data_IF_993837430248
#
_entry.id   IF_993837430248
#
_cell.length_a   1.000
_cell.length_b   1.000
_cell.length_c   1.000
_cell.angle_alpha   90.00
_cell.angle_beta   90.00
_cell.angle_gamma   90.00
#
_symmetry.space_group_name_H-M   'P 1'
#
loop_
_entity.id
_entity.type
_entity.pdbx_description
1 polymer ?
#
# COMPACT_ATOMS: atom_id res chain seq x y z
N UNK A 1 11.30 -34.09 29.61
CA UNK A 1 10.45 -35.24 28.26
C UNK A 1 9.43 -34.18 28.27
N UNK A 2 9.63 -33.20 27.53
CA UNK A 2 8.95 -32.72 26.36
C UNK A 2 7.31 -33.60 25.91
N UNK A 3 6.28 -33.51 26.49
CA UNK A 3 5.27 -33.78 25.79
C UNK A 3 4.68 -32.73 24.79
N UNK A 4 5.13 -32.62 23.51
CA UNK A 4 4.76 -31.35 22.81
C UNK A 4 4.21 -32.36 21.45
N UNK A 5 3.14 -32.01 21.80
CA UNK A 5 2.18 -31.79 20.60
C UNK A 5 2.09 -32.61 19.14
N UNK A 6 1.36 -33.83 19.09
CA UNK A 6 1.09 -33.81 18.07
C UNK A 6 0.52 -32.94 16.98
N UNK A 7 1.50 -32.62 15.97
CA UNK A 7 1.43 -31.75 15.01
C UNK A 7 -0.10 -31.94 14.15
N UNK A 8 -0.94 -31.15 14.80
CA UNK A 8 -2.10 -30.72 14.23
C UNK A 8 -1.72 -30.38 12.60
N UNK A 9 -1.74 -31.37 12.11
CA UNK A 9 -1.73 -30.96 10.53
C UNK A 9 -2.69 -30.07 10.17
N UNK A 10 -2.05 -28.89 9.69
CA UNK A 10 -2.80 -27.43 9.58
C UNK A 10 -3.51 -27.65 8.06
N UNK A 11 -4.52 -27.09 7.75
CA UNK A 11 -5.36 -27.28 6.65
C UNK A 11 -4.29 -27.03 5.27
N UNK A 12 -3.67 -26.19 5.07
CA UNK A 12 -2.10 -25.98 4.33
C UNK A 12 -1.80 -27.52 3.80
N UNK A 13 -1.47 -27.91 5.15
CA UNK A 13 -0.75 -29.08 4.74
C UNK A 13 -1.05 -30.32 3.78
N UNK A 14 -2.51 -30.49 3.06
CA UNK A 14 -3.24 -30.97 3.17
C UNK A 14 -3.91 -30.55 1.89
N UNK A 15 -4.24 -31.50 0.79
CA UNK A 15 -4.89 -31.65 -0.21
C UNK A 15 -6.26 -31.97 -0.20
N UNK A 16 -7.27 -30.40 -0.73
CA UNK A 16 -8.51 -30.55 -0.42
C UNK A 16 -9.46 -30.97 -1.81
N UNK A 17 -10.19 -32.16 -1.20
CA UNK A 17 -11.35 -32.09 -2.26
C UNK A 17 -12.65 -31.55 -1.89
N UNK A 18 -13.31 -31.36 -2.57
CA UNK A 18 -14.67 -30.51 -2.50
C UNK A 18 -15.53 -31.04 -3.99
N UNK A 19 -16.68 -30.81 -3.62
CA UNK A 19 -17.97 -30.56 -4.62
C UNK A 19 -18.43 -29.16 -5.06
N UNK A 20 -19.03 -29.21 -6.25
CA UNK A 20 -19.15 -27.82 -6.69
C UNK A 20 -19.63 -27.95 -8.05
N UNK A 21 -20.63 -26.59 -8.37
CA UNK A 21 -20.83 -26.71 -10.01
C UNK A 21 -20.00 -26.60 -11.37
N UNK A 22 -18.73 -26.32 -10.67
CA UNK A 22 -17.43 -27.04 -11.63
C UNK A 22 -17.27 -28.35 -11.80
N UNK A 23 -17.56 -29.23 -11.18
CA UNK A 23 -17.03 -30.16 -11.19
C UNK A 23 -18.46 -31.30 -11.72
N UNK A 24 -19.07 -30.77 -12.17
CA UNK A 24 -20.16 -31.33 -13.08
C UNK A 24 -20.17 -32.50 -14.20
N UNK A 25 -20.40 -33.40 -14.45
CA UNK A 25 -20.02 -34.45 -15.55
C UNK A 25 -21.78 -35.20 -15.82
N UNK A 26 -21.56 -35.27 -16.91
CA UNK A 26 -23.29 -36.46 -17.39
C UNK A 26 -22.49 -37.90 -18.00
N UNK A 27 -23.06 -38.76 -17.53
CA UNK A 27 -22.76 -40.32 -18.10
C UNK A 27 -23.26 -40.24 -19.59
N UNK A 28 -24.04 -39.80 -19.84
CA UNK A 28 -25.21 -40.04 -20.63
C UNK A 28 -24.87 -38.52 -22.00
N UNK A 29 -24.15 -37.93 -21.41
CA UNK A 29 -24.18 -36.81 -22.60
C UNK A 29 -24.98 -35.63 -22.33
N UNK A 30 -26.20 -35.76 -21.52
CA UNK A 30 -27.07 -35.07 -21.67
C UNK A 30 -27.48 -34.13 -20.40
N UNK A 31 -28.32 -32.74 -20.71
CA UNK A 31 -27.76 -31.43 -19.98
C UNK A 31 -28.59 -31.80 -18.67
N UNK A 32 -29.37 -33.00 -18.81
CA UNK A 32 -30.69 -33.30 -17.63
C UNK A 32 -30.35 -34.35 -16.72
N UNK A 33 -28.75 -35.15 -16.61
CA UNK A 33 -28.41 -35.57 -16.10
C UNK A 33 -27.01 -35.53 -15.72
N UNK A 34 -26.80 -34.51 -15.01
CA UNK A 34 -25.42 -34.09 -14.51
C UNK A 34 -25.08 -34.80 -13.03
N UNK A 35 -24.55 -34.94 -12.77
CA UNK A 35 -23.69 -35.56 -11.52
C UNK A 35 -22.77 -34.40 -10.68
N UNK A 36 -22.96 -34.13 -9.86
CA UNK A 36 -21.74 -33.28 -9.29
C UNK A 36 -20.20 -34.20 -8.54
N UNK A 37 -19.26 -34.49 -9.76
CA UNK A 37 -18.29 -34.70 -9.07
C UNK A 37 -17.47 -34.27 -8.07
N UNK A 38 -15.94 -34.79 -7.62
CA UNK A 38 -15.68 -34.57 -6.80
C UNK A 38 -13.83 -34.40 -7.58
N UNK A 39 -13.45 -32.84 -7.16
CA UNK A 39 -12.06 -32.11 -7.49
C UNK A 39 -11.53 -31.80 -6.47
N UNK A 40 -10.13 -31.69 -7.21
CA UNK A 40 -8.62 -31.00 -5.96
C UNK A 40 -9.14 -29.38 -6.08
N UNK A 41 -9.62 -28.95 -4.76
CA UNK A 41 -10.04 -27.62 -4.43
C UNK A 41 -8.88 -26.56 -4.14
N UNK A 42 -7.74 -27.37 -3.38
CA UNK A 42 -6.57 -27.00 -2.93
C UNK A 42 -5.38 -27.96 -2.62
N UNK A 43 -3.97 -27.34 -2.91
CA UNK A 43 -3.22 -27.96 -2.70
C UNK A 43 -2.60 -28.12 -1.87
N UNK A 44 -1.91 -28.93 -0.96
CA UNK A 44 -0.99 -28.81 0.42
C UNK A 44 -0.22 -28.85 -0.20
N UNK A 45 1.11 -28.65 1.06
CA UNK A 45 2.42 -28.46 1.34
C UNK A 45 2.71 -29.38 2.38
N UNK A 46 3.59 -30.43 2.16
CA UNK A 46 3.56 -31.63 3.09
C UNK A 46 4.83 -31.24 3.91
N UNK A 47 5.64 -30.54 3.10
CA UNK A 47 6.80 -29.74 4.29
C UNK A 47 6.71 -28.56 4.71
N UNK A 48 5.39 -28.06 5.06
CA UNK A 48 4.82 -26.68 5.43
C UNK A 48 5.56 -26.71 7.10
N UNK A 49 6.03 -25.82 7.29
CA UNK A 49 6.90 -25.20 8.75
C UNK A 49 6.17 -24.08 9.17
N UNK A 50 6.37 -24.17 10.45
CA UNK A 50 6.00 -23.03 10.83
C UNK A 50 7.08 -21.50 10.57
N UNK A 51 6.01 -20.56 10.29
CA UNK A 51 7.01 -18.98 10.38
C UNK A 51 8.26 -18.47 11.84
N UNK A 52 9.22 -18.73 11.67
CA UNK A 52 9.77 -18.06 12.60
C UNK A 52 10.62 -16.99 12.61
N UNK A 53 10.03 -16.07 13.50
CA UNK A 53 10.62 -14.57 13.95
C UNK A 53 12.09 -14.26 14.97
N UNK A 54 12.64 -13.86 15.08
CA UNK A 54 13.98 -13.58 15.77
C UNK A 54 14.50 -12.01 16.00
N UNK A 55 14.07 -11.61 16.70
CA UNK A 55 14.40 -10.12 17.23
C UNK A 55 15.71 -9.92 18.17
N UNK A 56 16.54 -9.13 17.68
CA UNK A 56 17.12 -8.10 18.30
C UNK A 56 17.05 -6.64 18.90
N UNK A 57 16.65 -6.45 20.10
CA UNK A 57 16.30 -4.80 20.48
C UNK A 57 17.56 -4.52 21.16
N UNK A 58 18.30 -3.22 21.15
CA UNK A 58 19.15 -2.96 22.23
C UNK A 58 18.80 -1.23 21.70
N UNK A 59 18.33 -0.89 23.44
CA UNK A 59 17.75 0.65 23.52
C UNK A 59 18.31 0.86 24.91
N UNK A 60 18.04 2.17 25.42
CA UNK A 60 18.41 2.71 26.43
C UNK A 60 16.87 3.80 26.96
N UNK A 61 16.82 4.08 28.08
CA UNK A 61 15.94 4.90 28.71
C UNK A 61 16.98 5.71 29.73
N UNK A 62 16.52 6.97 29.60
CA UNK A 62 17.50 8.60 30.33
C UNK A 62 16.24 8.58 30.93
N UNK A 63 15.79 9.15 32.20
CA UNK A 63 15.24 11.07 32.69
C UNK A 63 16.67 12.06 33.04
N UNK A 64 16.45 13.16 32.39
CA UNK A 64 17.25 14.15 32.90
C UNK A 64 16.54 15.56 33.14
N UNK A 65 17.40 16.45 33.76
CA UNK A 65 16.94 17.76 33.93
C UNK A 65 15.67 17.51 35.09
N UNK A 66 15.90 17.14 36.46
CA UNK A 66 15.06 16.77 37.11
C UNK A 66 13.70 16.02 36.73
N UNK A 67 13.94 14.83 36.49
CA UNK A 67 13.11 14.45 35.52
C UNK A 67 11.94 14.98 34.46
N UNK A 68 12.63 16.10 34.05
CA UNK A 68 11.57 17.09 33.20
C UNK A 68 11.48 16.26 32.06
N UNK A 69 12.78 15.84 31.12
CA UNK A 69 13.04 15.01 29.78
C UNK A 69 12.95 13.82 30.15
N UNK A 70 12.06 13.18 29.80
CA UNK A 70 12.19 11.52 29.62
C UNK A 70 12.56 10.97 28.23
N UNK A 71 13.92 10.10 28.14
CA UNK A 71 13.94 9.98 26.63
C UNK A 71 13.54 8.06 26.32
N UNK A 72 13.47 7.82 25.62
CA UNK A 72 13.45 6.08 24.84
C UNK A 72 14.04 6.01 23.96
N UNK A 73 15.41 5.33 23.77
CA UNK A 73 15.49 5.07 22.12
C UNK A 73 15.69 3.59 22.28
N UNK A 74 14.98 3.11 21.19
CA UNK A 74 15.47 1.60 20.78
C UNK A 74 15.94 1.45 18.98
N UNK A 75 17.12 0.66 19.34
CA UNK A 75 17.00 0.04 17.76
C UNK A 75 16.81 -1.36 17.70
N UNK A 76 16.52 -1.80 16.78
CA UNK A 76 15.74 -2.99 16.50
C UNK A 76 16.11 -3.85 15.38
N UNK A 77 16.28 -5.23 14.92
CA UNK A 77 16.91 -6.09 13.48
C UNK A 77 15.69 -7.48 14.11
N UNK A 78 14.52 -7.35 13.41
CA UNK A 78 13.54 -8.54 12.96
C UNK A 78 13.90 -9.22 12.03
N UNK A 79 14.26 -10.64 12.05
CA UNK A 79 14.70 -11.19 10.83
C UNK A 79 13.00 -12.54 11.07
N UNK A 80 12.27 -12.47 9.69
CA UNK A 80 11.58 -13.32 9.80
C UNK A 80 11.47 -14.61 8.55
N UNK A 81 11.52 -15.52 8.89
CA UNK A 81 12.02 -16.74 8.56
C UNK A 81 10.79 -17.60 7.82
N UNK A 82 10.94 -18.26 6.68
CA UNK A 82 9.84 -19.48 6.69
C UNK A 82 8.90 -18.61 6.13
N UNK A 83 8.48 -17.93 5.96
CA UNK A 83 7.40 -16.85 5.34
C UNK A 83 6.18 -17.84 4.55
N UNK A 84 4.96 -18.11 4.90
CA UNK A 84 4.24 -18.96 4.08
C UNK A 84 3.76 -18.09 2.93
N UNK A 85 4.39 -17.79 1.70
CA UNK A 85 3.47 -17.29 0.31
C UNK A 85 2.81 -17.70 -0.42
N UNK A 86 1.98 -17.47 -1.04
CA UNK A 86 1.47 -18.21 -2.20
C UNK A 86 2.54 -18.70 -3.90
N UNK A 87 2.51 -19.89 -3.65
CA UNK A 87 3.71 -20.09 -4.95
C UNK A 87 2.92 -19.91 -6.14
N UNK A 88 4.13 -19.21 -7.11
CA UNK A 88 3.79 -19.53 -8.58
C UNK A 88 3.68 -21.21 -9.05
N UNK A 89 2.14 -21.58 -9.09
CA UNK A 89 2.13 -22.97 -9.29
C UNK A 89 1.70 -22.93 -11.23
N UNK A 90 1.84 -24.04 -11.48
CA UNK A 90 2.01 -24.45 -13.13
C UNK A 90 0.03 -24.27 -13.29
N UNK A 91 0.09 -23.61 -14.70
CA UNK A 91 -1.32 -24.25 -14.59
C UNK A 91 -2.07 -25.82 -14.51
N UNK A 92 -0.83 -26.56 -15.22
CA UNK A 92 -1.27 -28.03 -15.40
C UNK A 92 -1.81 -28.51 -13.43
N UNK A 93 -1.62 -27.46 -13.04
CA UNK A 93 -2.77 -28.25 -11.35
C UNK A 93 -3.75 -27.85 -11.60
N UNK A 94 -4.18 -27.26 -12.96
CA UNK A 94 -5.59 -27.15 -13.00
C UNK A 94 -6.66 -25.92 -12.02
N UNK A 95 -7.34 -25.99 -11.40
CA UNK A 95 -8.48 -25.03 -10.61
C UNK A 95 -8.23 -24.69 -9.35
N UNK A 96 -7.46 -25.82 -8.78
CA UNK A 96 -6.79 -26.04 -7.19
C UNK A 96 -6.03 -24.71 -6.55
N UNK A 97 -6.72 -24.46 -5.69
CA UNK A 97 -5.67 -22.93 -4.73
C UNK A 97 -4.38 -23.77 -4.50
N UNK A 98 -3.99 -22.25 -4.93
CA UNK A 98 -2.58 -22.65 -4.89
C UNK A 98 -2.20 -23.10 -3.37
N UNK A 99 -0.86 -23.85 -3.58
CA UNK A 99 -0.12 -24.22 -1.91
C UNK A 99 0.40 -22.77 -1.32
N UNK A 100 0.21 -22.74 -0.32
CA UNK A 100 1.17 -22.12 0.67
C UNK A 100 2.72 -22.64 0.95
N UNK A 101 3.67 -22.19 0.55
CA UNK A 101 4.86 -22.62 0.56
C UNK A 101 5.74 -22.03 1.60
N UNK A 102 6.79 -22.15 2.36
CA UNK A 102 7.70 -21.60 3.14
C UNK A 102 8.93 -21.11 2.22
N UNK A 103 8.66 -20.12 1.74
CA UNK A 103 9.49 -19.50 0.52
C UNK A 103 10.11 -18.11 0.79
N UNK A 104 9.73 -18.06 1.99
CA UNK A 104 9.95 -16.30 2.34
C UNK A 104 10.82 -16.19 3.39
N UNK A 105 11.99 -14.88 3.60
CA UNK A 105 12.78 -14.61 4.64
C UNK A 105 12.83 -12.81 3.89
N UNK A 106 12.16 -12.45 5.37
CA UNK A 106 12.59 -10.91 5.51
C UNK A 106 12.79 -10.50 6.55
N UNK A 107 13.55 -9.52 6.69
CA UNK A 107 14.51 -8.52 7.40
C UNK A 107 13.83 -6.93 7.63
N UNK A 108 13.24 -6.30 8.85
CA UNK A 108 13.10 -5.45 9.60
C UNK A 108 14.21 -5.02 9.98
N UNK A 109 14.67 -3.64 10.42
CA UNK A 109 15.77 -3.13 10.96
C UNK A 109 15.28 -1.34 11.05
N UNK A 110 15.05 -0.33 12.38
CA UNK A 110 14.64 0.08 12.31
C UNK A 110 14.64 0.98 13.96
N UNK A 111 14.46 2.36 13.79
CA UNK A 111 14.89 2.83 14.98
C UNK A 111 13.81 3.35 15.73
N UNK A 112 13.42 3.73 16.90
CA UNK A 112 12.12 4.09 17.53
C UNK A 112 12.56 5.28 18.99
N UNK A 113 12.24 6.48 18.82
CA UNK A 113 12.40 7.42 19.39
C UNK A 113 11.54 8.31 19.89
N UNK A 114 11.10 8.08 21.46
CA UNK A 114 10.66 8.70 22.33
C UNK A 114 10.91 9.81 22.90
N UNK A 115 10.45 10.65 23.15
CA UNK A 115 10.83 11.72 23.92
C UNK A 115 9.54 12.83 24.82
N UNK A 116 10.08 12.95 25.63
CA UNK A 116 8.70 13.23 26.78
C UNK A 116 9.46 14.48 27.91
N UNK A 117 8.75 15.50 27.35
CA UNK A 117 9.36 16.45 28.28
C UNK A 117 7.85 16.89 28.84
N UNK A 118 8.34 17.36 30.45
CA UNK A 118 6.95 17.37 31.31
C UNK A 118 7.85 18.95 32.00
N UNK A 119 7.03 19.70 32.08
CA UNK A 119 7.25 21.39 33.69
C UNK A 119 5.87 21.93 33.64
N UNK A 120 6.52 22.31 34.63
CA UNK A 120 5.62 23.90 35.73
C UNK A 120 6.16 24.99 35.35
N UNK A 121 4.81 26.23 34.56
CA UNK A 121 5.49 27.40 34.71
C UNK A 121 4.59 28.55 35.69
N UNK A 122 5.03 28.30 36.79
CA UNK A 122 3.85 29.06 37.32
C UNK A 122 2.28 28.22 37.72
N UNK A 123 1.15 28.68 37.18
CA UNK A 123 0.03 27.93 38.02
C UNK A 123 -0.21 26.73 36.05
N UNK A 124 0.73 27.02 35.38
CA UNK A 124 0.41 26.42 34.02
C UNK A 124 1.67 25.04 34.52
N UNK A 125 0.65 23.65 33.71
CA UNK A 125 1.45 22.54 33.95
C UNK A 125 1.13 22.19 32.47
N UNK A 126 2.51 21.48 32.03
CA UNK A 126 2.50 20.92 30.51
C UNK A 126 3.47 19.59 29.92
N UNK A 127 3.00 19.16 29.46
CA UNK A 127 3.90 17.94 28.73
C UNK A 127 3.68 17.91 27.05
N UNK A 128 4.82 17.74 26.43
CA UNK A 128 5.12 17.59 25.13
C UNK A 128 5.54 15.92 24.93
N UNK A 129 4.98 15.35 24.50
CA UNK A 129 4.97 13.65 23.94
C UNK A 129 5.69 13.93 22.61
N UNK A 130 7.06 13.83 21.94
CA UNK A 130 6.98 13.19 20.55
C UNK A 130 7.68 11.40 20.70
N UNK A 131 6.76 10.92 19.92
CA UNK A 131 7.38 9.53 19.24
C UNK A 131 7.67 9.66 17.78
N UNK A 132 9.02 9.09 17.21
CA UNK A 132 9.17 8.96 16.14
C UNK A 132 9.82 7.61 15.90
N UNK A 133 9.68 6.85 14.31
CA UNK A 133 9.75 5.32 13.89
C UNK A 133 10.20 5.28 12.80
N UNK A 134 11.48 4.94 12.39
CA UNK A 134 12.00 4.72 11.18
C UNK A 134 12.07 3.43 10.98
N UNK A 135 11.75 2.94 10.09
CA UNK A 135 12.27 1.45 9.61
C UNK A 135 12.29 1.60 8.34
N UNK A 136 13.81 0.27 7.93
CA UNK A 136 13.25 -0.26 6.85
C UNK A 136 13.20 -2.00 6.26
N UNK A 137 12.28 -2.09 5.50
CA UNK A 137 11.90 -3.69 5.37
C UNK A 137 13.08 -4.15 3.98
N UNK A 138 12.83 -5.47 4.26
CA UNK A 138 14.08 -5.88 2.78
C UNK A 138 13.39 -7.48 2.80
N UNK A 139 13.30 -7.87 1.65
CA UNK A 139 13.03 -9.82 1.49
C UNK A 139 14.50 -9.90 1.18
N UNK A 140 14.44 -10.95 2.03
CA UNK A 140 15.76 -11.34 2.09
C UNK A 140 16.22 -12.44 1.19
N UNK A 141 15.15 -13.27 1.11
CA UNK A 141 14.43 -14.79 0.24
C UNK A 141 13.30 -14.40 -0.14
N UNK A 142 13.04 -15.12 -1.46
CA UNK A 142 11.66 -15.54 -1.73
C UNK A 142 11.49 -16.55 -3.00
N UNK A 143 12.10 -17.69 -2.94
CA UNK A 143 12.20 -18.88 -3.62
C UNK A 143 11.83 -18.39 -4.99
N UNK A 144 12.62 -17.31 -5.47
CA UNK A 144 12.18 -16.44 -7.02
C UNK A 144 13.18 -15.73 -7.45
N UNK A 145 13.95 -15.94 -8.58
CA UNK A 145 14.34 -14.57 -8.76
C UNK A 145 13.57 -13.52 -9.86
N UNK A 146 12.44 -13.78 -10.26
CA UNK A 146 11.70 -13.46 -10.82
C UNK A 146 10.61 -12.16 -10.31
N UNK A 147 10.63 -12.78 -8.98
CA UNK A 147 9.93 -12.09 -8.15
C UNK A 147 7.81 -12.76 -8.41
N UNK A 148 7.35 -12.61 -7.07
CA UNK A 148 6.18 -12.65 -6.96
C UNK A 148 5.19 -11.45 -7.16
N UNK A 149 4.58 -11.57 -8.13
CA UNK A 149 3.30 -10.18 -8.64
C UNK A 149 1.95 -10.48 -8.19
N UNK A 150 1.44 -9.09 -7.98
CA UNK A 150 0.20 -9.14 -7.21
C UNK A 150 -0.87 -8.55 -7.45
N UNK A 151 -1.64 -8.41 -8.20
CA UNK A 151 -2.65 -7.15 -9.03
C UNK A 151 -4.02 -7.74 -8.36
N UNK A 152 -4.84 -6.91 -8.45
CA UNK A 152 -6.29 -6.90 -8.84
C UNK A 152 -7.23 -6.83 -10.07
N UNK A 153 -7.40 -5.82 -10.61
CA UNK A 153 -8.22 -4.89 -11.72
C UNK A 153 -6.72 -4.61 -12.74
N UNK A 154 -6.13 -4.30 -12.00
CA UNK A 154 -4.80 -3.87 -12.53
C UNK A 154 -3.57 -4.51 -12.53
N UNK A 155 -3.50 -5.52 -13.24
CA UNK A 155 -2.12 -6.59 -13.09
C UNK A 155 -0.61 -6.48 -12.93
N UNK A 156 -0.35 -7.05 -12.25
CA UNK A 156 1.06 -6.90 -11.52
C UNK A 156 1.38 -5.59 -10.62
N UNK A 157 0.41 -4.88 -10.70
CA UNK A 157 0.96 -3.49 -9.36
C UNK A 157 1.48 -3.90 -8.45
N UNK A 158 1.66 -4.81 -7.65
CA UNK A 158 2.62 -4.88 -6.71
C UNK A 158 3.93 -5.71 -6.90
N UNK A 159 4.79 -6.06 -6.55
CA UNK A 159 5.62 -7.05 -6.56
C UNK A 159 6.40 -7.13 -4.96
N UNK A 160 6.75 -8.57 -4.69
CA UNK A 160 7.21 -8.94 -3.97
C UNK A 160 8.61 -9.38 -4.59
N UNK A 161 10.08 -8.84 -4.43
CA UNK A 161 11.36 -9.26 -4.79
C UNK A 161 12.44 -9.18 -4.05
N UNK A 162 13.10 -9.99 -3.99
CA UNK A 162 14.74 -10.24 -3.48
C UNK A 162 15.52 -8.58 -3.20
N UNK A 163 15.75 -8.00 -2.53
CA UNK A 163 16.43 -6.84 -2.35
C UNK A 163 15.75 -5.99 -1.82
N UNK A 164 14.08 -5.85 -2.22
CA UNK A 164 13.57 -4.80 -2.03
C UNK A 164 12.38 -5.19 -1.08
N UNK A 165 11.79 -4.06 -0.36
CA UNK A 165 10.88 -4.36 0.06
C UNK A 165 9.37 -4.82 -0.32
N UNK A 166 8.15 -5.17 1.15
CA UNK A 166 7.40 -6.17 0.34
C UNK A 166 6.46 -5.14 -0.06
N UNK A 167 5.60 -5.48 -1.01
CA UNK A 167 4.73 -4.92 -1.43
C UNK A 167 4.97 -3.38 -2.99
N UNK A 168 5.94 -3.19 -3.43
CA UNK A 168 6.91 -2.21 -3.94
C UNK A 168 5.53 -1.82 -4.61
N UNK A 169 5.43 -1.07 -5.87
CA UNK A 169 4.39 -0.98 -6.48
C UNK A 169 5.35 -1.10 -7.44
N UNK A 170 4.85 -1.73 -8.48
CA UNK A 170 5.25 -2.02 -10.31
C UNK A 170 4.75 -1.47 -11.07
N UNK A 171 5.21 -1.16 -12.53
CA UNK A 171 4.65 -1.08 -13.77
C UNK A 171 5.43 0.00 -14.73
N UNK A 172 4.70 0.61 -15.35
CA UNK A 172 5.75 1.63 -16.20
C UNK A 172 5.83 2.91 -16.03
N UNK A 173 6.85 3.51 -16.09
CA UNK A 173 7.31 5.00 -15.74
C UNK A 173 6.62 5.83 -17.02
N UNK A 174 6.09 6.88 -16.80
CA UNK A 174 5.05 7.70 -17.17
C UNK A 174 6.20 8.93 -17.54
N UNK A 175 6.49 9.51 -18.94
CA UNK A 175 7.79 10.21 -19.23
C UNK A 175 6.41 11.39 -19.55
N UNK A 176 5.51 11.58 -19.77
CA UNK A 176 4.43 12.45 -19.77
C UNK A 176 3.29 12.14 -20.97
N UNK A 177 3.11 12.84 -21.94
CA UNK A 177 2.21 12.94 -22.98
C UNK A 177 2.00 12.95 -24.54
N UNK A 178 2.36 12.73 -25.27
CA UNK A 178 2.84 12.72 -27.05
C UNK A 178 1.96 13.72 -27.44
N UNK A 179 2.94 14.76 -27.96
CA UNK A 179 1.87 16.37 -28.07
C UNK A 179 2.19 16.09 -29.34
N UNK A 180 2.48 15.79 -30.05
CA UNK A 180 2.63 15.78 -31.57
C UNK A 180 2.72 14.20 -32.49
N UNK A 181 2.76 14.20 -33.51
CA UNK A 181 3.72 12.99 -34.67
C UNK A 181 4.46 12.74 -34.63
N UNK A 182 5.17 14.07 -34.52
CA UNK A 182 6.62 14.34 -34.76
C UNK A 182 7.62 13.88 -33.53
N UNK A 183 6.95 14.07 -32.24
CA UNK A 183 7.06 13.65 -30.89
C UNK A 183 7.34 12.25 -30.99
N UNK A 184 6.29 11.62 -31.19
CA UNK A 184 5.97 10.12 -31.58
C UNK A 184 7.06 9.54 -32.42
N UNK A 185 7.52 9.96 -33.11
CA UNK A 185 8.43 9.86 -34.56
C UNK A 185 10.06 9.86 -34.02
N UNK A 186 10.21 10.50 -32.73
CA UNK A 186 11.42 11.11 -32.67
C UNK A 186 12.17 10.84 -30.99
N UNK A 187 10.77 9.89 -30.18
CA UNK A 187 11.25 9.84 -28.95
C UNK A 187 12.29 8.82 -28.52
N UNK A 188 13.18 9.30 -27.89
CA UNK A 188 14.37 8.24 -27.99
C UNK A 188 14.48 8.14 -26.10
N UNK A 189 15.14 7.22 -25.88
CA UNK A 189 15.35 6.69 -24.66
C UNK A 189 16.78 7.01 -23.74
N UNK A 190 17.27 7.07 -22.54
CA UNK A 190 18.04 7.75 -22.23
C UNK A 190 19.49 7.26 -23.04
N UNK A 191 19.35 5.96 -23.92
CA UNK A 191 21.28 6.20 -24.76
C UNK A 191 20.55 6.29 -25.78
N UNK A 192 19.54 7.61 -26.07
CA UNK A 192 19.46 8.18 -27.85
C UNK A 192 18.91 7.35 -29.16
N UNK A 193 18.59 6.00 -28.43
CA UNK A 193 18.19 5.45 -29.62
C UNK A 193 16.64 5.58 -29.44
N UNK A 194 16.08 5.45 -30.62
CA UNK A 194 14.53 5.71 -31.04
C UNK A 194 13.88 4.45 -30.47
N UNK A 195 12.55 4.90 -29.85
CA UNK A 195 11.78 4.06 -29.04
C UNK A 195 10.78 3.57 -29.90
N UNK A 196 9.97 2.67 -29.83
CA UNK A 196 8.76 2.35 -30.37
C UNK A 196 7.64 2.42 -29.39
N UNK A 197 6.41 2.90 -29.56
CA UNK A 197 5.26 3.24 -27.80
C UNK A 197 5.03 1.49 -27.83
N UNK A 198 4.18 1.72 -27.18
CA UNK A 198 3.26 0.55 -26.46
C UNK A 198 2.62 -0.50 -27.39
N UNK A 199 2.91 -1.54 -28.09
CA UNK A 199 1.66 -2.33 -28.76
C UNK A 199 2.17 -2.08 -30.54
N UNK A 200 3.32 -1.15 -30.06
CA UNK A 200 4.33 -1.23 -31.71
C UNK A 200 5.08 -2.53 -32.09
N UNK A 201 5.02 -3.04 -33.03
CA UNK A 201 5.46 -4.49 -33.09
C UNK A 201 6.98 -4.24 -33.90
N UNK A 202 6.80 -3.43 -35.01
CA UNK A 202 7.97 -3.03 -35.50
C UNK A 202 7.93 -0.85 -36.42
N UNK A 203 9.25 -0.47 -36.45
CA UNK A 203 8.81 0.80 -37.30
C UNK A 203 8.09 0.63 -38.35
N UNK A 204 7.65 -0.14 -39.03
CA UNK A 204 6.95 -0.29 -40.19
C UNK A 204 5.44 0.03 -39.76
N UNK A 205 4.90 -0.52 -38.74
CA UNK A 205 3.41 -1.07 -38.18
C UNK A 205 3.34 0.23 -37.18
N UNK A 206 4.51 1.06 -37.34
CA UNK A 206 3.95 2.33 -36.77
C UNK A 206 3.19 3.50 -37.31
N UNK A 207 1.78 3.35 -36.46
CA UNK A 207 0.57 5.24 -36.79
C UNK A 207 1.03 6.01 -35.58
N UNK A 208 1.55 7.35 -36.31
CA UNK A 208 2.24 8.07 -35.07
C UNK A 208 0.80 9.06 -34.16
N UNK A 209 -0.26 8.61 -35.44
CA UNK A 209 -1.02 9.56 -34.91
C UNK A 209 -2.32 9.15 -33.88
N UNK A 210 -1.90 7.62 -33.55
CA UNK A 210 -2.90 7.00 -32.43
C UNK A 210 -2.23 7.10 -31.23
N UNK A 211 -0.73 7.67 -30.99
CA UNK A 211 -0.55 8.01 -30.06
C UNK A 211 -0.12 9.07 -29.48
N UNK A 212 -0.38 10.27 -30.31
CA UNK A 212 -0.62 11.81 -29.93
C UNK A 212 -1.64 11.85 -28.86
N UNK A 213 -1.50 12.53 -27.50
CA UNK A 213 -2.62 12.40 -26.73
C UNK A 213 -2.42 11.30 -25.50
N UNK A 214 -1.83 10.49 -25.86
CA UNK A 214 -1.14 9.17 -25.13
C UNK A 214 -0.40 9.61 -24.26
N UNK A 215 -0.06 8.44 -22.60
CA UNK A 215 1.09 8.30 -22.32
C UNK A 215 2.51 7.82 -23.09
N UNK A 216 3.21 8.91 -23.08
CA UNK A 216 4.62 8.47 -22.87
C UNK A 216 5.52 7.74 -21.87
N UNK A 217 5.58 6.50 -22.15
CA UNK A 217 6.29 5.87 -21.38
C UNK A 217 7.92 5.39 -21.65
N UNK A 218 8.81 5.37 -20.78
CA UNK A 218 9.86 5.77 -20.16
C UNK A 218 10.80 4.26 -20.84
N UNK A 219 11.24 3.85 -21.97
CA UNK A 219 12.10 3.08 -22.48
C UNK A 219 13.04 2.47 -21.39
N UNK A 220 13.12 1.68 -20.08
CA UNK A 220 13.74 1.31 -19.08
C UNK A 220 15.22 0.60 -19.37
N UNK A 221 15.38 -0.24 -20.24
CA UNK A 221 16.42 -1.40 -20.67
C UNK A 221 16.90 -0.89 -21.42
N UNK A 222 16.49 0.51 -22.70
CA UNK A 222 17.17 0.73 -23.76
C UNK A 222 17.18 -0.11 -25.09
N UNK A 223 16.43 -0.44 -24.77
CA UNK A 223 16.08 -1.87 -26.24
C UNK A 223 14.87 -1.27 -27.32
N UNK A 224 15.40 -0.43 -27.31
CA UNK A 224 13.70 0.78 -28.24
C UNK A 224 12.48 0.46 -28.44
N UNK A 225 12.39 -0.51 -27.42
CA UNK A 225 10.61 -0.57 -27.72
C UNK A 225 10.13 -0.36 -26.32
N UNK A 226 8.66 -0.05 -26.55
CA UNK A 226 7.88 -0.47 -24.72
C UNK A 226 6.95 -1.58 -24.52
N UNK A 227 7.54 -2.77 -23.73
CA UNK A 227 7.06 -3.88 -23.42
C UNK A 227 7.09 -4.17 -22.25
N UNK A 228 6.93 -5.17 -21.57
CA UNK A 228 6.40 -5.84 -20.76
C UNK A 228 8.12 -5.65 -19.60
N UNK A 229 9.24 -5.76 -20.02
CA UNK A 229 10.88 -5.75 -19.74
C UNK A 229 10.82 -3.95 -19.30
N UNK A 230 10.00 -3.01 -19.99
CA UNK A 230 10.46 -1.96 -19.45
C UNK A 230 9.31 -1.42 -18.21
N UNK A 231 8.89 -2.38 -17.53
CA UNK A 231 8.26 -2.49 -16.10
C UNK A 231 9.44 -2.02 -15.04
N UNK A 232 9.26 -1.35 -14.02
CA UNK A 232 10.04 -1.31 -12.85
C UNK A 232 9.68 -0.76 -11.50
N UNK A 233 10.29 -0.16 -10.66
CA UNK A 233 9.21 -0.02 -9.50
C UNK A 233 8.95 1.58 -9.55
N UNK A 234 7.89 1.69 -9.04
CA UNK A 234 7.21 3.22 -9.61
C UNK A 234 7.14 3.81 -8.39
N UNK A 235 7.13 3.17 -7.19
CA UNK A 235 6.53 3.38 -5.75
C UNK A 235 7.07 2.74 -4.86
N UNK A 236 7.26 3.47 -3.38
CA UNK A 236 7.55 2.00 -2.10
C UNK A 236 6.30 2.75 -1.22
N UNK A 237 5.38 1.61 -0.88
CA UNK A 237 4.30 1.93 0.20
C UNK A 237 4.79 2.18 1.34
N UNK A 238 6.04 1.91 1.80
CA UNK A 238 6.67 1.86 3.41
C UNK A 238 7.07 3.41 3.34
N UNK A 239 6.58 4.33 4.63
CA UNK A 239 7.06 5.48 5.07
C UNK A 239 8.52 5.27 5.52
N UNK A 240 9.01 6.29 5.32
CA UNK A 240 10.39 6.78 5.90
C UNK A 240 10.52 7.21 7.28
N UNK A 241 9.27 8.22 7.63
CA UNK A 241 9.31 8.77 9.03
C UNK A 241 7.81 8.56 9.50
N UNK A 242 7.66 7.83 10.43
CA UNK A 242 6.26 7.98 11.14
C UNK A 242 6.27 8.66 12.80
N UNK A 243 4.80 9.39 12.80
CA UNK A 243 6.03 9.74 14.20
C UNK A 243 4.26 10.44 14.81
N UNK A 244 3.88 10.25 16.25
CA UNK A 244 3.17 11.18 16.52
C UNK A 244 3.98 12.57 17.82
N UNK A 245 2.93 13.29 17.79
CA UNK A 245 3.12 14.76 18.86
C UNK A 245 2.02 14.69 19.77
N UNK A 246 2.24 14.58 21.02
CA UNK A 246 0.95 14.91 22.27
C UNK A 246 1.46 16.26 23.12
N UNK A 247 0.65 16.83 22.80
CA UNK A 247 0.37 17.87 23.58
C UNK A 247 -0.29 17.94 24.69
N UNK A 248 -0.27 18.39 25.95
CA UNK A 248 -1.24 19.23 27.12
C UNK A 248 -0.97 19.54 27.51
N UNK A 249 -1.81 20.67 28.07
CA UNK A 249 -1.67 22.17 29.61
C UNK A 249 -2.70 21.92 29.97
N UNK A 250 -2.51 22.12 31.14
CA UNK A 250 -3.27 22.32 32.10
C UNK A 250 -2.83 23.89 33.22
N UNK A 251 -3.91 24.22 33.50
CA UNK A 251 -4.12 25.78 34.07
C UNK A 251 -5.59 25.90 34.53
N UNK A 252 -5.36 26.42 35.89
CA UNK A 252 -6.29 26.39 37.28
C UNK A 252 -7.53 25.83 37.21
N UNK A 253 -7.62 24.25 36.54
CA UNK A 253 -8.87 23.32 36.54
C UNK A 253 -9.58 23.05 34.65
N UNK A 254 -8.48 23.70 34.35
CA UNK A 254 -9.05 23.34 33.02
C UNK A 254 -7.73 22.64 32.05
N UNK A 255 -8.21 21.52 31.04
CA UNK A 255 -7.01 21.13 30.68
C UNK A 255 -7.45 21.03 29.05
N UNK A 256 -6.31 21.43 28.37
CA UNK A 256 -6.20 20.85 26.75
C UNK A 256 -5.14 19.89 26.47
N UNK A 257 -5.57 18.80 25.61
CA UNK A 257 -4.79 17.88 25.34
C UNK A 257 -5.15 17.77 23.42
N UNK A 258 -4.15 17.38 22.93
CA UNK A 258 -4.26 17.37 21.66
C UNK A 258 -2.62 16.05 20.81
N UNK A 259 -3.71 15.14 20.01
CA UNK A 259 -2.74 14.44 19.32
C UNK A 259 -2.57 14.33 18.00
N UNK A 260 -1.52 14.66 17.36
CA UNK A 260 -1.18 14.75 16.27
C UNK A 260 -0.28 13.62 16.08
N UNK A 261 -0.99 13.12 14.35
CA UNK A 261 0.10 11.67 14.05
C UNK A 261 0.52 12.11 12.47
N UNK A 262 1.77 11.48 12.13
CA UNK A 262 1.78 11.89 10.71
C UNK A 262 2.54 10.76 10.22
N UNK A 263 2.76 10.57 9.17
CA UNK A 263 3.30 9.33 7.93
C UNK A 263 3.73 10.35 7.03
N UNK A 264 5.32 10.08 6.33
CA UNK A 264 6.01 10.82 5.80
C UNK A 264 6.86 10.04 4.86
N UNK A 265 6.88 9.94 3.25
CA UNK A 265 7.63 9.39 2.51
C UNK A 265 7.27 7.85 1.64
N UNK A 266 5.57 7.99 2.20
CA UNK A 266 5.22 6.67 1.70
C UNK A 266 4.37 7.03 0.21
N UNK A 267 4.29 6.42 -0.87
CA UNK A 267 3.69 6.35 -1.67
C UNK A 267 2.18 5.52 -1.71
N UNK A 268 1.30 5.60 -2.38
CA UNK A 268 -0.62 5.23 -2.02
C UNK A 268 -0.25 5.29 -3.80
N UNK A 269 -0.86 3.62 -4.31
CA UNK A 269 -1.18 3.67 -5.63
C UNK A 269 -2.88 3.71 -5.47
N UNK A 270 -3.25 5.16 -6.15
CA UNK A 270 -4.58 5.77 -6.37
C UNK A 270 -5.18 5.16 -7.41
N UNK A 271 -5.88 3.81 -6.57
CA UNK A 271 -6.76 3.18 -7.13
C UNK A 271 -8.24 3.78 -7.93
N UNK A 272 -8.65 4.82 -6.96
CA UNK A 272 -9.78 5.46 -7.34
C UNK A 272 -9.42 5.95 -8.85
N UNK A 273 -8.49 6.46 -9.39
CA UNK A 273 -8.11 6.91 -10.78
C UNK A 273 -8.51 6.14 -11.63
N UNK A 274 -8.77 4.57 -11.41
CA UNK A 274 -9.00 3.61 -12.83
C UNK A 274 -10.52 3.56 -12.83
N UNK A 275 -11.23 3.60 -11.58
CA UNK A 275 -12.57 4.02 -12.02
C UNK A 275 -13.15 5.25 -12.45
N UNK A 276 -12.71 6.32 -12.25
CA UNK A 276 -12.87 8.02 -12.22
C UNK A 276 -12.20 8.74 -13.30
N UNK A 277 -10.75 8.15 -13.96
CA UNK A 277 -10.04 9.13 -14.91
C UNK A 277 -9.67 8.15 -15.79
N UNK A 278 -10.15 6.78 -15.63
CA UNK A 278 -9.53 5.87 -17.23
C UNK A 278 -10.83 5.03 -17.54
N UNK A 279 -12.01 5.24 -17.08
CA UNK A 279 -13.49 4.87 -18.02
C UNK A 279 -13.83 3.55 -17.77
N UNK A 280 -12.55 3.01 -16.53
CA UNK A 280 -13.52 1.45 -16.24
C UNK A 280 -14.89 1.54 -15.88
N UNK A 281 -15.38 2.30 -15.17
CA UNK A 281 -16.81 2.57 -14.87
C UNK A 281 -17.30 3.69 -16.04
N UNK A 282 -18.60 2.74 -17.13
CA UNK A 282 -19.31 3.73 -18.02
C UNK A 282 -20.19 5.00 -17.01
N UNK A 283 -20.14 5.55 -15.88
CA UNK A 283 -21.13 6.54 -15.21
C UNK A 283 -20.59 7.42 -15.26
N UNK A 284 -19.42 7.92 -14.37
CA UNK A 284 -18.72 9.30 -14.20
C UNK A 284 -16.96 9.23 -14.15
N UNK A 285 -16.88 10.49 -14.82
CA UNK A 285 -15.77 10.77 -14.42
C UNK A 285 -15.06 12.05 -13.56
N UNK A 286 -14.19 12.09 -13.09
CA UNK A 286 -13.99 12.90 -12.56
C UNK A 286 -13.51 13.95 -13.29
N UNK A 287 -14.04 15.69 -12.50
CA UNK A 287 -13.94 17.08 -12.79
C UNK A 287 -12.31 16.61 -13.08
N UNK A 288 -11.74 16.99 -12.34
CA UNK A 288 -9.98 16.46 -12.28
C UNK A 288 -9.61 16.05 -14.03
N UNK A 289 -9.93 15.13 -14.52
CA UNK A 289 -9.48 14.37 -15.22
C UNK A 289 -10.35 15.24 -16.67
N UNK A 290 -11.86 15.55 -16.51
CA UNK A 290 -12.26 16.77 -17.61
C UNK A 290 -11.45 18.06 -17.85
N UNK A 291 -11.05 18.44 -16.51
CA UNK A 291 -10.42 19.68 -17.18
C UNK A 291 -9.16 19.29 -17.12
N UNK A 292 -8.25 18.76 -16.72
CA UNK A 292 -6.67 18.39 -16.67
C UNK A 292 -6.40 17.19 -18.21
N UNK A 293 -6.90 17.10 -19.15
CA UNK A 293 -6.67 16.13 -20.18
C UNK A 293 -6.13 16.88 -21.03
N UNK A 294 -5.29 16.04 -21.38
CA UNK A 294 -4.82 16.60 -22.93
C UNK A 294 -5.71 16.77 -23.67
N UNK A 295 -5.39 18.11 -25.00
CA UNK A 295 -5.95 18.23 -26.44
C UNK A 295 -5.21 19.52 -26.56
N UNK A 296 -5.52 19.61 -27.94
CA UNK A 296 -4.76 20.66 -29.08
C UNK A 296 -4.94 21.78 -28.13
N UNK A 297 -6.25 22.30 -27.84
CA UNK A 297 -6.69 23.01 -26.85
C UNK A 297 -5.93 23.52 -25.50
N UNK A 298 -5.79 22.47 -24.88
CA UNK A 298 -5.37 22.30 -23.28
C UNK A 298 -3.81 21.49 -23.59
N UNK A 299 -2.71 21.73 -24.26
CA UNK A 299 -1.60 21.24 -24.35
C UNK A 299 -1.04 20.82 -23.21
N UNK A 300 -0.70 21.63 -21.98
CA UNK A 300 -0.76 21.08 -20.67
C UNK A 300 -1.41 20.12 -19.41
N UNK A 301 -2.03 19.58 -20.25
CA UNK A 301 -2.93 18.66 -19.60
C UNK A 301 -2.09 17.28 -19.24
N UNK A 302 -2.17 16.85 -18.12
CA UNK A 302 -1.60 15.71 -17.52
C UNK A 302 -2.28 14.04 -17.69
N UNK A 303 -3.24 14.30 -17.69
CA UNK A 303 -4.30 12.80 -18.49
C UNK A 303 -3.99 12.44 -19.58
N UNK A 304 -4.18 11.60 -20.30
CA UNK A 304 -4.20 11.41 -21.74
C UNK A 304 -5.34 11.93 -22.19
N UNK A 305 -5.73 12.11 -23.74
CA UNK A 305 -6.35 12.56 -24.35
C UNK A 305 -7.55 11.87 -24.32
N UNK A 306 -9.27 12.63 -24.09
CA UNK A 306 -10.40 11.73 -24.27
C UNK A 306 -10.23 10.68 -25.76
N UNK A 307 -10.14 9.79 -25.15
CA UNK A 307 -10.36 8.84 -26.76
C UNK A 307 -11.96 8.35 -26.79
N UNK A 308 -12.55 8.37 -28.05
CA UNK A 308 -13.88 8.13 -28.09
C UNK A 308 -13.78 6.01 -28.00
N UNK A 309 -14.75 5.89 -27.16
CA UNK A 309 -15.00 4.30 -27.29
C UNK A 309 -14.36 3.30 -27.46
N UNK A 310 -13.63 3.38 -27.94
CA UNK A 310 -12.50 2.15 -29.03
C UNK A 310 -10.85 2.55 -28.97
N UNK A 311 -10.65 3.15 -28.30
CA UNK A 311 -8.95 3.66 -27.87
C UNK A 311 -8.36 4.79 -26.90
N UNK A 312 -8.77 4.06 -25.53
CA UNK A 312 -8.08 4.93 -24.78
C UNK A 312 -6.60 3.44 -24.62
N UNK A 313 -5.14 4.39 -24.12
CA UNK A 313 -4.27 4.03 -24.17
C UNK A 313 -4.63 2.85 -23.14
N UNK A 314 -4.16 1.26 -23.44
CA UNK A 314 -4.02 0.53 -22.91
C UNK A 314 -3.45 0.72 -21.40
N UNK A 315 -2.34 1.24 -21.53
CA UNK A 315 -1.53 1.50 -20.50
C UNK A 315 -2.29 3.22 -19.60
N UNK A 316 -2.75 3.43 -19.93
CA UNK A 316 -3.70 4.29 -18.82
C UNK A 316 -4.46 3.50 -17.83
N UNK A 317 -5.59 3.24 -18.72
CA UNK A 317 -7.01 2.04 -18.11
C UNK A 317 -6.03 0.56 -17.61
N UNK A 318 -4.85 -0.32 -18.22
CA UNK A 318 -5.38 -1.52 -17.80
C UNK A 318 -4.24 -1.61 -17.43
N UNK A 319 -2.89 -0.77 -17.40
CA UNK A 319 -1.93 -1.34 -16.82
C UNK A 319 -1.04 -0.49 -15.70
N UNK A 320 -0.30 -1.04 -14.52
CA UNK A 320 0.00 -0.41 -13.37
C UNK A 320 1.22 0.52 -14.21
N UNK A 321 1.05 1.69 -13.89
CA UNK A 321 1.82 3.02 -14.15
C UNK A 321 2.26 3.80 -12.91
N UNK A 322 3.27 4.99 -13.55
CA UNK A 322 2.97 5.54 -12.13
C UNK A 322 2.57 6.83 -12.03
N UNK A 323 1.77 7.41 -13.18
CA UNK A 323 0.19 8.15 -13.35
C UNK A 323 -0.81 8.17 -11.91
N UNK A 324 -0.71 6.53 -11.60
CA UNK A 324 -1.60 6.28 -10.17
C UNK A 324 -1.06 6.31 -8.80
N UNK A 325 0.34 6.82 -8.78
CA UNK A 325 1.15 6.73 -7.63
C UNK A 325 1.36 8.30 -7.09
N UNK A 326 0.59 8.27 -6.10
CA UNK A 326 0.65 10.05 -4.98
C UNK A 326 1.64 9.62 -3.95
N UNK A 327 2.03 11.26 -3.74
CA UNK A 327 2.37 11.13 -2.34
C UNK A 327 1.68 11.14 -1.14
N UNK A 328 1.82 9.75 -0.45
CA UNK A 328 0.71 9.65 0.49
C UNK A 328 1.22 10.03 2.09
N UNK A 329 2.04 11.02 1.91
CA UNK A 329 2.13 11.88 3.39
C UNK A 329 1.67 12.76 4.32
N UNK A 330 1.18 12.62 5.07
CA UNK A 330 -0.17 13.01 5.91
C UNK A 330 0.62 13.60 7.26
N UNK A 331 -0.23 14.95 7.84
CA UNK A 331 -0.27 15.27 8.89
C UNK A 331 -1.58 15.29 9.67
N UNK A 332 -2.13 14.65 10.73
CA UNK A 332 -3.20 14.60 11.26
C UNK A 332 -3.74 15.40 12.88
N UNK A 333 -4.15 15.81 13.07
CA UNK A 333 -4.77 16.31 14.09
C UNK A 333 -5.74 14.96 14.93
N UNK A 334 -5.72 13.73 15.00
CA UNK A 334 -6.48 12.85 15.53
C UNK A 334 -7.67 13.29 16.80
N UNK A 335 -6.85 13.71 17.64
CA UNK A 335 -7.93 13.99 18.74
C UNK A 335 -7.28 15.75 19.52
N UNK A 336 -8.57 16.09 19.52
CA UNK A 336 -8.77 17.61 20.21
C UNK A 336 -9.55 17.81 21.13
N UNK A 337 -8.74 17.52 23.13
CA UNK A 337 -9.82 17.59 24.38
C UNK A 337 -9.65 19.03 25.31
N UNK A 338 -10.91 19.49 25.36
CA UNK A 338 -11.00 20.39 26.26
C UNK A 338 -11.61 20.02 27.18
N UNK A 339 -10.82 19.93 28.69
CA UNK A 339 -11.63 19.70 29.70
C UNK A 339 -11.75 20.29 30.84
N UNK A 340 -12.63 21.06 31.83
CA UNK A 340 -12.43 21.28 33.19
C UNK A 340 -13.16 20.14 34.61
N UNK A 341 -11.87 20.52 35.54
CA UNK A 341 -12.21 19.91 36.52
C UNK A 341 -12.70 21.25 37.31
N UNK A 342 -14.26 20.54 37.85
CA UNK A 342 -14.73 21.47 39.03
C UNK A 342 -14.04 21.82 40.21
N UNK A 343 -13.64 23.25 41.13
CA UNK A 343 -13.14 23.08 42.49
C UNK A 343 -13.70 22.06 43.68
N UNK A 344 -12.55 21.50 44.06
CA UNK A 344 -12.71 20.87 45.51
C UNK A 344 -13.61 21.18 46.58
N UNK A 345 -13.60 23.00 46.38
CA UNK A 345 -14.76 23.65 47.13
C UNK A 345 -16.37 23.25 47.33
N UNK A 346 -16.34 22.88 45.51
CA UNK A 346 -17.92 22.70 45.27
C UNK A 346 -17.98 21.39 45.42
N UNK A 347 -17.17 20.20 45.62
CA UNK A 347 -17.04 19.29 45.04
C UNK A 347 -17.19 18.69 46.57
N UNK A 348 -16.57 19.36 47.72
CA UNK A 348 -17.18 19.15 49.20
C UNK A 348 -18.69 19.32 49.67
N UNK A 349 -19.43 20.35 48.84
CA UNK A 349 -20.46 20.59 49.35
C UNK A 349 -21.79 19.73 48.71
N UNK A 350 -21.49 19.06 47.58
CA UNK A 350 -22.22 17.99 47.00
C UNK A 350 -21.69 16.41 47.63
N UNK A 351 -20.89 16.46 47.72
CA UNK A 351 -20.09 14.84 48.52
C UNK A 351 -19.81 13.85 47.36
N UNK A 352 -18.64 15.01 46.64
CA UNK A 352 -17.87 13.83 45.08
C UNK A 352 -16.48 14.37 45.39
N UNK A 353 -15.56 13.52 45.12
CA UNK A 353 -14.33 13.64 44.97
C UNK A 353 -13.85 14.31 44.00
N UNK A 354 -14.33 13.90 42.86
CA UNK A 354 -13.86 15.20 41.95
C UNK A 354 -15.41 14.96 40.08
N UNK A 355 -15.49 15.89 39.65
CA UNK A 355 -15.96 16.09 38.76
C UNK A 355 -15.33 16.54 37.73
N UNK A 356 -15.10 16.30 36.42
CA UNK A 356 -14.51 16.94 34.80
C UNK A 356 -15.62 17.05 33.77
N UNK A 357 -15.87 17.94 33.31
CA UNK A 357 -16.73 17.84 32.17
C UNK A 357 -15.45 18.18 31.08
N UNK A 358 -15.61 17.38 29.90
CA UNK A 358 -14.82 17.17 28.62
C UNK A 358 -15.93 17.49 27.54
N UNK A 359 -15.30 18.07 26.12
CA UNK A 359 -15.56 17.94 25.25
C UNK A 359 -14.26 17.54 24.25
N UNK A 360 -14.38 16.66 23.67
CA UNK A 360 -13.50 16.10 22.20
C UNK A 360 -14.07 16.02 21.01
N UNK A 361 -13.09 16.39 19.91
CA UNK A 361 -13.38 16.22 18.76
C UNK A 361 -12.18 15.25 18.29
N UNK A 362 -12.71 14.57 17.30
CA UNK A 362 -11.69 13.43 16.54
C UNK A 362 -11.45 13.91 14.83
N UNK A 363 -10.53 13.71 14.41
CA UNK A 363 -9.90 13.85 13.43
C UNK A 363 -10.06 15.05 13.02
N UNK A 364 -9.56 16.39 13.56
CA UNK A 364 -9.97 17.60 13.20
C UNK A 364 -9.57 18.17 11.98
N UNK A 365 -8.26 17.58 11.42
CA UNK A 365 -7.93 18.14 10.41
C UNK A 365 -6.69 17.08 9.98
N UNK A 366 -6.76 16.92 8.71
CA UNK A 366 -5.78 16.38 7.97
C UNK A 366 -4.84 17.09 6.85
N UNK A 367 -3.82 17.20 6.47
CA UNK A 367 -3.15 17.67 5.75
C UNK A 367 -2.14 16.66 4.91
N UNK A 368 -2.43 16.92 3.66
CA UNK A 368 -1.79 15.94 2.68
C UNK A 368 -2.53 16.42 1.26
N UNK A 369 -0.92 15.67 0.33
CA UNK A 369 -0.97 16.20 -0.99
C UNK A 369 -1.77 15.23 -1.64
N UNK A 370 -2.20 13.99 -0.82
CA UNK A 370 -2.65 13.03 -1.78
C UNK A 370 -4.28 13.22 -2.23
N UNK A 371 -4.52 13.01 -3.63
CA UNK A 371 -6.31 13.97 -4.03
C UNK A 371 -7.24 13.22 -3.57
N UNK A 372 -7.22 11.97 -3.25
CA UNK A 372 -8.04 10.56 -2.89
C UNK A 372 -8.65 11.26 -1.43
N UNK A 373 -9.75 10.50 -1.31
CA UNK A 373 -10.39 10.73 0.33
C UNK A 373 -9.49 10.76 1.35
N UNK A 374 -8.67 9.88 1.82
CA UNK A 374 -8.35 9.72 2.95
C UNK A 374 -6.72 9.03 3.04
N UNK A 375 -5.64 9.41 2.84
CA UNK A 375 -4.56 8.94 2.77
C UNK A 375 -4.17 7.58 4.06
N UNK A 376 -5.15 7.32 4.63
CA UNK A 376 -4.88 6.15 5.80
C UNK A 376 -6.32 5.17 5.15
N UNK A 377 -7.01 5.23 4.16
CA UNK A 377 -7.57 4.05 3.78
C UNK A 377 -7.38 3.14 3.09
N UNK A 378 -8.05 2.06 3.69
CA UNK A 378 -7.53 0.29 3.12
C UNK A 378 -8.91 0.38 2.19
N UNK A 379 -8.08 0.34 0.60
CA UNK A 379 -9.05 -0.38 0.35
C UNK A 379 -9.32 -1.93 0.60
N UNK A 380 -10.06 -2.16 1.00
CA UNK A 380 -10.78 -3.50 1.14
C UNK A 380 -11.65 -3.73 -0.23
N UNK A 381 -11.28 -4.70 -0.88
CA UNK A 381 -12.18 -4.83 -1.73
C UNK A 381 -13.42 -5.49 -1.53
N UNK A 382 -14.30 -5.99 -0.54
CA UNK A 382 -15.37 -6.11 0.01
C UNK A 382 -15.16 -7.78 -0.08
N UNK A 383 -14.25 -8.85 -0.57
CA UNK A 383 -14.56 -10.15 -0.44
C UNK A 383 -13.77 -10.48 0.50
N UNK A 384 -13.39 -10.05 1.67
CA UNK A 384 -12.48 -10.65 2.55
C UNK A 384 -11.12 -10.98 2.54
N UNK A 385 -10.59 -10.87 1.16
CA UNK A 385 -9.25 -11.14 1.06
C UNK A 385 -8.76 -9.68 1.41
N UNK A 386 -8.56 -9.40 2.17
CA UNK A 386 -7.78 -7.79 2.13
C UNK A 386 -6.16 -7.84 1.84
N UNK A 387 -6.01 -8.03 0.45
CA UNK A 387 -4.55 -8.02 0.09
C UNK A 387 -4.38 -5.91 -0.14
N UNK A 388 -4.75 -5.61 0.77
CA UNK A 388 -4.22 -4.25 0.74
C UNK A 388 -3.36 -4.24 2.38
N UNK A 389 -2.18 -3.83 2.30
CA UNK A 389 -1.18 -3.65 3.27
C UNK A 389 -1.87 -3.24 4.67
N UNK A 390 -1.76 -4.56 5.68
CA UNK A 390 -1.56 -4.63 6.91
C UNK A 390 -0.03 -3.85 7.48
N UNK A 391 -0.34 -2.36 7.57
CA UNK A 391 0.63 -1.67 8.21
C UNK A 391 1.11 -2.56 9.75
#
# INVERSE_FOLDING_TARGET
RDLHSFPTRRSSDLIRYGTGNTWLYSITGSDTDVMTGYGVTALGDIDAKWETSKMLNVGFDATVFDQRLGINFDWYLKKTSDMLIDANWSALAGNADKPKVNIGDMENKGVDLNLTWRDKVGEVDYSIGVNLSHYKNKLTEIGTEAGIFEGTRISNMNVMMKGYAVGMFHGYQVDGIYKSEDEVRNYKNDAGGAVLPYGTADAASLNPSQYVGQFKVKDVNNDGKIDASDRTFIGNPHPDLTGGVNLSVGWKGFDLSTYLYFSVGNDIFAMYKYYTHYGSLQSAYSKDRRDNSWSPENPNGIYPMWATATGESTIAANESNSSYIEDGSFLRMQTLTLGYTLPKAWMNKIKFDKIRIYGQISNVFTLTGYSGLDPQVRTDDGSGNSKGRKI
#
